data_IF_281129533390
#
_entry.id   IF_281129533390
#
_cell.length_a   1.000
_cell.length_b   1.000
_cell.length_c   1.000
_cell.angle_alpha   90.00
_cell.angle_beta   90.00
_cell.angle_gamma   90.00
#
_symmetry.space_group_name_H-M   'P 1'
#
loop_
_entity.id
_entity.type
_entity.pdbx_description
1 polymer ?
#
# COMPACT_ATOMS: atom_id res chain seq x y z
N UNK A 1 -7.12 -12.49 22.03
CA UNK A 1 -5.84 -10.96 23.15
C UNK A 1 -6.28 -10.36 21.78
N UNK A 2 -6.58 -8.82 22.34
CA UNK A 2 -6.64 -7.61 21.41
C UNK A 2 -5.31 -7.52 21.45
N UNK A 3 -5.20 -6.98 19.97
CA UNK A 3 -3.61 -6.57 19.90
C UNK A 3 -3.90 -5.21 19.96
N UNK A 4 -2.84 -4.48 20.54
CA UNK A 4 -3.02 -3.51 20.78
C UNK A 4 -2.88 -2.21 19.78
N UNK A 5 -3.34 -1.04 19.57
CA UNK A 5 -3.35 0.12 18.43
C UNK A 5 -1.84 0.07 17.91
N UNK A 6 -0.77 0.40 19.13
CA UNK A 6 0.42 0.18 18.64
C UNK A 6 1.47 -0.87 17.76
N UNK A 7 0.69 -2.14 18.31
CA UNK A 7 0.95 -3.19 17.81
C UNK A 7 0.49 -3.26 16.23
N UNK A 8 -0.37 -3.08 16.24
CA UNK A 8 -1.26 -3.02 14.86
C UNK A 8 -0.81 -2.05 13.65
N UNK A 9 -0.05 -0.68 14.53
CA UNK A 9 0.64 0.07 13.55
C UNK A 9 2.05 -0.39 12.64
N UNK A 10 2.87 -1.34 14.09
CA UNK A 10 3.61 -1.47 13.43
C UNK A 10 4.21 -3.19 12.59
N UNK A 11 2.81 -3.80 12.85
CA UNK A 11 2.08 -4.87 11.83
C UNK A 11 2.06 -4.03 9.86
N UNK A 12 1.27 -3.30 10.18
CA UNK A 12 0.80 -2.16 9.05
C UNK A 12 1.99 -1.69 8.79
N UNK A 13 2.99 -1.36 9.21
CA UNK A 13 3.85 -0.47 8.45
C UNK A 13 4.90 -1.52 8.08
N UNK A 14 5.42 -2.51 8.83
CA UNK A 14 6.09 -3.95 8.75
C UNK A 14 5.35 -4.18 6.81
N UNK A 15 4.14 -4.79 6.95
CA UNK A 15 3.53 -5.15 5.81
C UNK A 15 3.41 -4.18 4.28
N UNK A 16 3.52 -2.94 4.63
CA UNK A 16 3.37 -2.46 4.17
C UNK A 16 4.82 -1.77 3.07
N UNK A 17 5.72 -2.06 3.77
CA UNK A 17 7.41 -1.85 3.24
C UNK A 17 7.77 -3.42 3.24
N UNK A 18 7.14 -4.19 3.07
CA UNK A 18 7.06 -5.43 2.47
C UNK A 18 6.30 -5.37 1.37
N UNK A 19 5.42 -4.46 0.83
CA UNK A 19 5.39 -4.21 -0.51
C UNK A 19 5.64 -3.26 -1.34
N UNK A 20 6.55 -1.98 -0.36
CA UNK A 20 6.96 -1.29 -1.25
C UNK A 20 8.27 -1.97 -1.90
N UNK A 21 9.12 -2.78 -0.65
CA UNK A 21 10.08 -3.80 -1.28
C UNK A 21 9.80 -4.36 -2.63
N UNK A 22 8.52 -5.07 -2.54
CA UNK A 22 8.22 -6.28 -4.00
C UNK A 22 7.86 -5.22 -4.93
N UNK A 23 7.28 -4.11 -5.45
CA UNK A 23 7.36 -2.59 -5.81
C UNK A 23 8.69 -2.23 -6.24
N UNK A 24 9.74 -2.12 -5.50
CA UNK A 24 11.13 -2.03 -5.78
C UNK A 24 11.74 -2.86 -6.54
N UNK A 25 11.64 -3.92 -5.95
CA UNK A 25 12.42 -5.17 -6.90
C UNK A 25 11.93 -5.75 -7.92
N UNK A 26 10.77 -5.38 -8.61
CA UNK A 26 10.00 -5.68 -9.96
C UNK A 26 10.32 -4.31 -10.86
N UNK A 27 11.21 -3.35 -10.25
CA UNK A 27 11.41 -2.47 -11.10
C UNK A 27 13.30 -2.54 -10.89
N UNK A 28 13.91 -3.63 -10.38
CA UNK A 28 15.13 -3.98 -10.62
C UNK A 28 15.94 -2.95 -8.93
N UNK A 29 15.29 -2.30 -8.13
CA UNK A 29 15.86 -1.56 -6.92
C UNK A 29 15.71 -2.24 -5.82
N UNK A 30 16.34 -2.72 -5.06
CA UNK A 30 16.91 -3.69 -4.23
C UNK A 30 17.04 -2.53 -2.85
N UNK A 31 16.33 -3.04 -1.83
CA UNK A 31 15.99 -2.16 -0.85
C UNK A 31 16.60 -3.15 0.46
N UNK A 32 16.98 -2.92 1.56
CA UNK A 32 17.43 -3.26 2.72
C UNK A 32 16.24 -3.08 4.06
N UNK A 33 15.87 -4.28 4.62
CA UNK A 33 15.72 -3.75 5.94
C UNK A 33 16.41 -3.97 7.52
N UNK A 34 16.48 -3.07 8.13
CA UNK A 34 17.29 -3.02 9.32
C UNK A 34 16.23 -2.55 10.57
N UNK A 35 16.23 -2.86 11.71
CA UNK A 35 16.20 -2.53 12.55
C UNK A 35 14.91 -1.63 13.13
N UNK A 36 15.00 -0.20 12.19
CA UNK A 36 14.02 0.79 13.07
C UNK A 36 13.53 1.26 10.88
N UNK A 37 13.66 0.61 9.99
CA UNK A 37 13.37 0.92 8.87
C UNK A 37 13.83 -0.07 7.84
N UNK A 38 12.93 0.07 6.51
CA UNK A 38 13.53 -0.27 5.24
C UNK A 38 14.16 0.66 4.74
N UNK A 39 14.97 0.87 3.60
CA UNK A 39 15.21 1.69 2.90
C UNK A 39 15.94 1.43 1.66
N UNK A 40 15.77 1.71 0.04
CA UNK A 40 16.59 1.82 -1.06
C UNK A 40 17.32 2.62 -0.92
N UNK A 41 18.98 2.63 -1.73
CA UNK A 41 19.73 3.47 -1.89
C UNK A 41 19.61 4.47 -3.04
N UNK A 42 18.98 3.41 -4.07
CA UNK A 42 18.38 4.21 -5.11
C UNK A 42 16.87 4.78 -5.59
N UNK A 43 16.75 5.52 -6.59
CA UNK A 43 15.10 5.66 -6.83
C UNK A 43 14.09 4.88 -6.71
N UNK A 44 13.27 4.83 -6.34
CA UNK A 44 12.18 3.84 -6.19
C UNK A 44 10.70 4.27 -7.19
N UNK A 45 10.04 3.09 -7.37
CA UNK A 45 9.11 3.95 -8.35
C UNK A 45 8.09 4.88 -7.87
N UNK A 46 7.04 5.21 -8.90
CA UNK A 46 6.08 6.36 -8.83
C UNK A 46 5.42 5.78 -7.61
N UNK A 47 4.60 6.60 -6.72
CA UNK A 47 4.38 6.44 -5.40
C UNK A 47 4.58 5.72 -4.22
N UNK A 48 5.65 5.22 -4.49
CA UNK A 48 6.61 4.24 -3.63
C UNK A 48 7.39 5.20 -3.13
N UNK A 49 7.93 4.64 -1.65
CA UNK A 49 8.91 5.46 -0.76
C UNK A 49 9.70 4.71 -1.18
N UNK A 50 10.80 5.49 -0.87
CA UNK A 50 12.57 5.65 -0.59
C UNK A 50 12.36 4.71 0.86
N UNK A 51 12.07 5.08 1.98
CA UNK A 51 12.40 4.38 3.21
C UNK A 51 10.91 4.15 3.39
N UNK A 52 10.75 3.22 4.48
CA UNK A 52 9.53 3.20 5.24
C UNK A 52 9.78 3.18 6.96
N UNK A 53 9.45 3.59 7.59
CA UNK A 53 9.86 3.54 9.37
C UNK A 53 9.14 2.44 9.76
N UNK A 54 9.80 1.52 10.80
CA UNK A 54 9.53 0.08 11.21
C UNK A 54 8.78 0.64 12.89
N UNK A 55 9.76 1.81 13.71
CA UNK A 55 9.43 1.63 14.68
C UNK A 55 9.56 3.55 14.27
N UNK A 56 8.56 3.72 16.33
CA UNK A 56 8.52 5.02 16.36
C UNK A 56 10.18 5.47 16.73
N UNK A 57 10.15 7.06 16.25
CA UNK A 57 11.77 7.83 16.90
C UNK A 57 12.88 7.12 15.95
N UNK A 58 12.54 6.73 15.03
CA UNK A 58 13.46 6.05 14.13
C UNK A 58 14.52 7.50 13.58
N UNK A 59 15.63 6.79 13.89
CA UNK A 59 16.57 8.22 14.04
C UNK A 59 17.00 8.33 12.36
N UNK A 60 16.76 10.16 11.97
CA UNK A 60 16.34 10.56 11.25
C UNK A 60 17.85 10.95 10.15
N UNK A 61 19.11 11.11 10.51
CA UNK A 61 20.05 11.29 10.03
C UNK A 61 20.84 9.97 9.49
N UNK A 62 20.59 8.79 10.41
CA UNK A 62 20.77 7.40 9.78
C UNK A 62 20.08 7.15 8.73
N UNK A 63 18.81 7.25 8.73
CA UNK A 63 17.41 7.44 7.66
C UNK A 63 17.76 7.57 6.73
N UNK A 64 18.07 8.71 6.19
CA UNK A 64 18.77 9.85 5.54
C UNK A 64 20.09 9.52 4.62
N UNK A 65 21.13 8.70 5.24
CA UNK A 65 22.17 8.43 5.17
C UNK A 65 21.94 7.04 4.17
N UNK A 66 21.04 6.57 3.91
CA UNK A 66 20.28 5.11 3.17
C UNK A 66 19.55 5.54 2.21
N UNK A 67 19.02 6.52 2.06
CA UNK A 67 18.68 6.81 0.33
C UNK A 67 19.09 7.71 -0.34
N UNK A 68 19.06 8.00 -1.67
CA UNK A 68 19.63 8.92 -2.58
C UNK A 68 18.79 10.52 -2.11
N UNK A 69 19.27 11.15 -1.39
CA UNK A 69 18.86 13.01 -1.54
C UNK A 69 19.55 13.78 -2.50
N UNK A 70 19.96 13.12 -3.35
CA UNK A 70 20.91 14.43 -4.08
C UNK A 70 19.97 14.28 -4.96
N UNK A 71 19.45 13.41 -5.83
CA UNK A 71 18.64 13.36 -7.08
C UNK A 71 17.04 14.19 -6.08
N UNK A 72 16.54 15.27 -6.86
CA UNK A 72 14.69 15.13 -6.41
C UNK A 72 14.14 14.10 -6.64
N UNK A 73 13.61 14.04 -5.28
CA UNK A 73 11.85 13.72 -5.63
C UNK A 73 12.62 12.15 -4.41
N UNK A 74 13.17 12.50 -3.91
CA UNK A 74 13.80 11.37 -2.12
C UNK A 74 12.54 11.10 -1.69
N UNK A 75 12.00 10.06 -1.05
CA UNK A 75 10.73 10.70 -0.11
C UNK A 75 10.86 9.50 1.14
N UNK A 76 10.04 9.37 2.34
CA UNK A 76 10.02 8.68 3.16
C UNK A 76 8.60 8.95 3.80
N UNK A 77 8.33 7.11 4.02
CA UNK A 77 6.97 7.11 4.54
C UNK A 77 7.16 6.66 5.90
N UNK A 78 7.15 8.21 6.87
CA UNK A 78 7.34 7.80 8.63
C UNK A 78 5.83 7.27 8.89
N UNK A 79 6.00 5.85 9.04
CA UNK A 79 5.11 5.26 9.79
C UNK A 79 4.33 5.35 11.03
N UNK A 80 4.97 6.53 11.52
CA UNK A 80 4.63 6.88 12.98
C UNK A 80 4.16 7.97 13.08
N UNK A 81 4.50 9.05 12.11
CA UNK A 81 4.28 10.71 12.18
C UNK A 81 5.06 11.23 13.42
N UNK A 82 5.78 11.06 13.49
CA UNK A 82 6.88 10.93 14.71
C UNK A 82 8.45 11.84 14.53
N UNK A 83 8.47 11.81 13.04
CA UNK A 83 9.75 11.99 12.62
C UNK A 83 9.72 13.63 12.46
N UNK A 84 11.09 14.68 12.48
CA UNK A 84 11.36 15.86 12.10
C UNK A 84 12.15 15.87 10.97
N UNK A 85 12.16 15.95 9.70
CA UNK A 85 12.81 15.60 8.80
C UNK A 85 13.33 17.07 7.66
N UNK A 86 12.64 18.22 8.08
CA UNK A 86 13.09 19.54 7.77
C UNK A 86 14.84 19.74 7.32
N UNK A 87 15.17 19.66 9.38
CA UNK A 87 16.89 19.81 9.17
C UNK A 87 17.47 18.93 7.94
N UNK A 88 17.30 17.69 7.29
CA UNK A 88 17.38 17.22 6.14
C UNK A 88 17.06 17.35 5.03
N UNK A 89 15.96 18.63 5.16
CA UNK A 89 15.70 19.28 3.22
C UNK A 89 14.08 18.69 3.02
N UNK A 90 13.55 17.84 3.68
CA UNK A 90 12.58 16.91 3.47
C UNK A 90 11.36 18.28 3.76
N UNK A 91 10.30 18.43 3.12
CA UNK A 91 8.92 18.63 3.48
C UNK A 91 7.92 17.67 3.32
N UNK A 92 6.65 18.30 4.41
CA UNK A 92 5.61 17.18 4.08
C UNK A 92 5.00 17.10 2.70
N UNK A 93 5.30 16.30 2.27
CA UNK A 93 3.78 15.80 0.91
C UNK A 93 2.80 15.73 1.61
N UNK A 94 2.14 14.50 2.48
CA UNK A 94 0.88 14.69 2.89
C UNK A 94 0.61 14.13 3.92
N UNK A 95 -0.04 14.11 5.03
CA UNK A 95 -0.71 13.49 6.06
C UNK A 95 -1.83 12.58 5.51
N UNK A 96 -1.55 10.92 6.72
CA UNK A 96 -2.58 9.91 6.31
C UNK A 96 -2.85 9.50 7.83
N UNK A 97 -3.71 8.14 7.59
CA UNK A 97 -4.14 7.47 8.51
C UNK A 97 -4.21 5.81 8.44
N UNK A 98 -3.47 5.09 8.95
CA UNK A 98 -3.55 3.80 9.09
C UNK A 98 -4.64 3.23 9.23
N UNK A 99 -5.10 2.55 8.53
CA UNK A 99 -6.40 1.97 8.70
C UNK A 99 -6.66 0.33 9.01
N UNK A 100 -7.11 -0.50 10.03
CA UNK A 100 -7.46 -1.57 10.41
C UNK A 100 -9.28 -1.70 10.41
N UNK A 101 -9.56 -3.23 9.68
CA UNK A 101 -10.26 -3.87 10.27
C UNK A 101 -10.06 -5.27 10.35
N UNK A 102 -11.04 -6.04 11.17
CA UNK A 102 -10.79 -7.08 11.97
C UNK A 102 -11.19 -7.74 10.62
N UNK A 103 -10.61 -9.06 11.04
CA UNK A 103 -11.11 -10.51 9.93
C UNK A 103 -12.41 -11.11 9.99
N UNK A 104 -13.50 -9.82 9.78
CA UNK A 104 -15.13 -10.19 9.92
C UNK A 104 -15.56 -10.67 8.29
N UNK A 105 -16.09 -11.81 8.12
CA UNK A 105 -17.04 -11.69 6.93
C UNK A 105 -17.69 -10.72 6.70
N UNK A 106 -17.46 -10.07 5.39
CA UNK A 106 -18.89 -8.94 5.61
C UNK A 106 -20.06 -9.87 5.09
N UNK A 107 -21.47 -9.11 4.95
CA UNK A 107 -22.69 -9.51 4.58
C UNK A 107 -22.81 -9.39 3.12
N UNK A 108 -23.40 -10.13 2.79
CA UNK A 108 -24.06 -10.62 1.54
C UNK A 108 -22.58 -11.44 0.61
N UNK A 109 -23.07 -12.24 -0.36
CA UNK A 109 -22.49 -12.16 -1.47
C UNK A 109 -21.73 -11.39 -2.38
N UNK A 110 -20.70 -11.35 -2.68
CA UNK A 110 -20.12 -9.81 -3.90
C UNK A 110 -20.93 -9.56 -5.32
N UNK A 111 -20.90 -9.13 -5.61
CA UNK A 111 -21.97 -8.42 -7.02
C UNK A 111 -20.89 -8.61 -8.06
N UNK A 112 -19.70 -8.68 -8.21
CA UNK A 112 -18.62 -8.95 -9.37
C UNK A 112 -18.12 -10.00 -9.11
N UNK A 113 -17.75 -10.40 -10.51
CA UNK A 113 -16.92 -11.72 -10.33
C UNK A 113 -15.06 -11.18 -10.22
N UNK A 114 -14.74 -11.17 -8.73
CA UNK A 114 -13.36 -11.01 -8.57
C UNK A 114 -12.56 -12.45 -8.54
N UNK A 115 -11.09 -12.30 -9.20
CA UNK A 115 -10.37 -13.18 -9.65
C UNK A 115 -8.74 -12.85 -9.32
N UNK A 116 -7.98 -13.52 -8.76
CA UNK A 116 -6.61 -13.13 -8.75
C UNK A 116 -5.82 -13.26 -10.44
N UNK A 117 -5.31 -11.87 -10.58
CA UNK A 117 -4.31 -11.81 -11.74
C UNK A 117 -3.60 -13.10 -11.93
N UNK A 118 -3.69 -14.02 -12.47
CA UNK A 118 -2.88 -15.54 -12.76
C UNK A 118 -2.05 -15.58 -13.84
N UNK A 119 -1.35 -14.42 -14.44
CA UNK A 119 -0.68 -13.89 -15.64
C UNK A 119 -0.72 -12.63 -16.00
N UNK A 120 1.11 -12.46 -17.01
CA UNK A 120 0.99 -11.11 -17.32
C UNK A 120 -0.16 -10.30 -17.88
N UNK A 121 -0.95 -11.08 -18.31
CA UNK A 121 -2.07 -10.46 -19.37
C UNK A 121 -2.76 -9.85 -18.38
N UNK A 122 -3.28 -10.77 -17.79
CA UNK A 122 -4.57 -10.05 -16.67
C UNK A 122 -3.42 -9.27 -15.85
N UNK A 123 -2.89 -8.94 -15.35
CA UNK A 123 -1.92 -7.92 -14.58
C UNK A 123 -1.67 -6.89 -15.31
N UNK A 124 -2.06 -7.14 -16.93
CA UNK A 124 -1.72 -5.66 -17.84
C UNK A 124 -3.00 -4.87 -17.65
N UNK A 125 -4.48 -6.01 -18.18
CA UNK A 125 -5.66 -5.54 -17.94
C UNK A 125 -5.88 -5.16 -16.79
N UNK A 126 -5.49 -5.14 -15.43
CA UNK A 126 -5.34 -4.53 -14.35
C UNK A 126 -5.41 -3.06 -14.18
N UNK A 127 -3.94 -2.99 -14.33
CA UNK A 127 -3.13 -2.21 -14.45
C UNK A 127 -3.59 -0.65 -15.69
N UNK A 128 -4.10 -1.00 -17.08
CA UNK A 128 -4.47 -0.06 -17.72
C UNK A 128 -5.77 -0.17 -16.96
N UNK A 129 -6.82 -0.51 -16.48
CA UNK A 129 -8.14 -0.30 -15.61
C UNK A 129 -7.87 0.59 -14.40
N UNK A 130 -6.65 0.14 -13.29
CA UNK A 130 -5.77 1.18 -12.38
C UNK A 130 -5.74 2.66 -12.92
N UNK A 131 -4.71 2.25 -14.07
CA UNK A 131 -4.59 4.26 -14.30
C UNK A 131 -5.09 4.86 -15.31
N UNK A 132 -6.60 4.36 -15.45
CA UNK A 132 -7.74 5.12 -15.84
C UNK A 132 -7.37 5.94 -17.07
N UNK A 133 -5.92 5.82 -17.36
CA UNK A 133 -5.57 7.26 -18.82
C UNK A 133 -4.28 7.42 -18.67
N UNK A 134 -3.47 7.62 -17.17
CA UNK A 134 -2.68 8.50 -16.99
C UNK A 134 -1.49 7.89 -17.57
N UNK A 135 -1.61 6.98 -18.33
CA UNK A 135 -0.28 6.03 -18.55
C UNK A 135 0.60 5.22 -17.78
N UNK A 136 0.07 5.15 -16.34
CA UNK A 136 1.06 4.73 -15.17
C UNK A 136 0.58 2.94 -14.95
N UNK A 137 0.50 2.63 -16.23
CA UNK A 137 -0.08 0.91 -15.87
C UNK A 137 1.65 0.14 -15.93
N UNK A 138 2.69 1.10 -16.53
CA UNK A 138 4.02 -0.03 -16.58
C UNK A 138 4.68 0.21 -15.33
N UNK A 139 4.03 0.36 -13.88
CA UNK A 139 3.81 0.66 -12.91
C UNK A 139 3.99 -0.75 -12.20
N UNK A 140 2.96 -1.07 -12.98
CA UNK A 140 3.02 -2.61 -12.36
C UNK A 140 3.39 -3.82 -13.32
N UNK A 141 4.67 -4.24 -12.67
CA UNK A 141 5.31 -5.23 -14.10
C UNK A 141 5.22 -6.81 -13.25
N UNK A 142 5.29 -7.49 -14.89
CA UNK A 142 5.16 -8.92 -14.68
C UNK A 142 5.60 -9.85 -13.13
N UNK A 143 6.86 -9.16 -12.62
CA UNK A 143 8.48 -9.44 -12.07
C UNK A 143 7.26 -10.13 -10.34
N UNK A 144 6.14 -8.94 -10.06
CA UNK A 144 5.60 -8.88 -9.30
C UNK A 144 4.69 -10.35 -8.66
N UNK A 145 4.48 -10.89 -10.05
CA UNK A 145 3.48 -12.14 -10.17
C UNK A 145 4.70 -13.24 -8.87
N UNK A 146 5.91 -12.96 -9.31
CA UNK A 146 6.53 -14.19 -8.98
C UNK A 146 6.63 -13.82 -7.25
N UNK A 147 6.18 -12.21 -6.63
CA UNK A 147 6.09 -12.38 -5.30
C UNK A 147 4.98 -12.92 -4.35
N UNK A 148 5.08 -14.58 -3.50
CA UNK A 148 3.96 -15.04 -3.08
C UNK A 148 3.34 -14.70 -2.04
N UNK A 149 3.96 -13.47 -1.89
CA UNK A 149 2.94 -12.51 -0.58
C UNK A 149 1.76 -11.25 -1.60
N UNK A 150 2.05 -11.34 -2.67
CA UNK A 150 1.55 -10.10 -4.00
C UNK A 150 0.07 -10.82 -4.49
N UNK A 151 -1.18 -10.41 -4.06
CA UNK A 151 -2.18 -10.38 -5.04
C UNK A 151 -2.90 -9.44 -6.02
N UNK A 152 -2.61 -9.02 -7.16
CA UNK A 152 -3.80 -8.19 -7.84
C UNK A 152 -4.99 -8.84 -7.78
N UNK A 153 -5.86 -8.30 -6.99
CA UNK A 153 -7.16 -8.37 -6.95
C UNK A 153 -8.15 -7.68 -8.78
N UNK A 154 -9.26 -8.32 -9.69
CA UNK A 154 -9.67 -7.79 -10.52
C UNK A 154 -10.77 -8.24 -10.22
N UNK A 155 -11.64 -7.27 -10.04
CA UNK A 155 -13.29 -7.17 -10.24
C UNK A 155 -13.74 -6.96 -11.59
N UNK A 156 -14.05 -7.76 -12.05
CA UNK A 156 -14.68 -8.09 -13.54
C UNK A 156 -16.28 -7.65 -13.95
N UNK A 157 -16.57 -6.62 -14.90
CA UNK A 157 -17.97 -6.63 -15.68
C UNK A 157 -19.07 -7.63 -15.94
N UNK A 158 -19.93 -8.05 -16.50
CA UNK A 158 -20.46 -8.93 -17.19
C UNK A 158 -20.11 -9.24 -18.37
N UNK A 159 -19.36 -7.96 -18.89
CA UNK A 159 -18.65 -8.48 -20.34
C UNK A 159 -17.44 -8.84 -20.10
N UNK A 160 -16.49 -9.38 -18.96
CA UNK A 160 -15.21 -9.54 -18.40
C UNK A 160 -14.45 -8.55 -18.30
N UNK A 161 -14.90 -7.29 -18.75
CA UNK A 161 -13.46 -6.12 -18.25
C UNK A 161 -13.49 -5.39 -16.78
N UNK A 162 -12.10 -5.08 -16.26
CA UNK A 162 -11.96 -5.22 -15.18
C UNK A 162 -12.60 -4.36 -14.85
N UNK A 163 -13.16 -3.65 -13.68
CA UNK A 163 -13.77 -2.46 -13.66
C UNK A 163 -13.92 -1.86 -11.77
N UNK A 164 -13.38 -2.70 -11.04
CA UNK A 164 -12.55 -2.72 -10.06
C UNK A 164 -11.64 -3.20 -9.71
N UNK A 165 -10.79 -3.04 -8.97
CA UNK A 165 -9.41 -3.75 -8.57
C UNK A 165 -8.84 -2.96 -7.03
N UNK A 166 -7.55 -3.83 -6.60
CA UNK A 166 -6.83 -3.47 -5.60
C UNK A 166 -5.35 -4.86 -5.48
N UNK A 167 -4.53 -4.20 -4.99
CA UNK A 167 -3.89 -4.77 -4.23
C UNK A 167 -3.41 -5.66 -3.00
N UNK A 168 -3.84 -6.76 -2.85
CA UNK A 168 -3.51 -7.32 -1.58
C UNK A 168 -1.44 -7.59 -1.44
N UNK A 169 -1.50 -7.57 -0.06
CA UNK A 169 -0.28 -8.11 0.46
C UNK A 169 -0.03 -8.63 1.57
N UNK A 170 0.12 -10.17 1.86
CA UNK A 170 0.05 -10.78 2.68
C UNK A 170 1.00 -10.72 3.57
N UNK A 171 1.11 -10.38 4.58
CA UNK A 171 2.07 -10.88 5.87
C UNK A 171 1.78 -12.00 6.79
N UNK A 172 2.33 -12.54 8.06
CA UNK A 172 2.15 -13.51 9.11
C UNK A 172 0.77 -12.61 10.00
N UNK A 173 0.52 -11.39 9.97
CA UNK A 173 0.04 -10.87 11.17
C UNK A 173 -1.45 -10.20 10.28
N UNK A 174 -1.22 -9.48 9.15
CA UNK A 174 -2.44 -8.66 8.64
C UNK A 174 -2.15 -8.84 6.87
N UNK A 175 -3.62 -8.64 6.41
CA UNK A 175 -3.05 -8.63 4.89
C UNK A 175 -3.27 -6.81 4.44
N UNK A 176 -2.38 -6.03 3.88
CA UNK A 176 -2.34 -4.86 3.14
C UNK A 176 -3.15 -5.04 2.46
N UNK A 177 -3.77 -3.62 2.00
CA UNK A 177 -4.28 -3.37 0.50
C UNK A 177 -4.43 -2.13 0.80
N UNK A 178 -4.00 -1.91 -1.02
CA UNK A 178 -3.73 -0.88 -1.62
C UNK A 178 -3.95 -0.75 -2.79
N UNK A 179 -3.91 0.61 -3.45
CA UNK A 179 -4.51 0.46 -4.68
C UNK A 179 -5.95 0.25 -5.22
N UNK A 180 -6.92 0.39 -4.45
CA UNK A 180 -8.28 0.31 -4.68
C UNK A 180 -8.80 1.46 -5.36
N UNK A 181 -9.48 0.63 -6.72
CA UNK A 181 -10.19 1.29 -7.17
C UNK A 181 -11.24 1.07 -7.73
N UNK A 182 -12.46 1.71 -8.28
CA UNK A 182 -13.38 1.60 -9.03
C UNK A 182 -13.82 2.17 -10.15
N UNK A 183 -14.41 2.26 -11.42
CA UNK A 183 -15.16 2.82 -12.51
C UNK A 183 -15.95 3.81 -12.39
N UNK A 184 -17.19 2.46 -11.65
CA UNK A 184 -18.16 3.42 -11.45
C UNK A 184 -18.65 3.43 -9.54
N UNK A 185 -18.90 4.59 -9.22
CA UNK A 185 -18.83 5.05 -8.04
C UNK A 185 -17.75 5.03 -7.00
N UNK A 186 -16.29 4.92 -7.58
CA UNK A 186 -15.00 4.87 -6.48
C UNK A 186 -14.74 3.82 -5.96
N UNK A 187 -13.89 4.24 -5.34
CA UNK A 187 -13.69 3.06 -4.09
C UNK A 187 -14.48 2.67 -3.10
N UNK A 188 -15.57 3.57 -2.69
CA UNK A 188 -16.72 3.33 -2.01
C UNK A 188 -17.23 2.13 -2.82
N UNK A 189 -17.17 2.09 -4.22
CA UNK A 189 -18.00 0.49 -4.54
C UNK A 189 -17.33 -0.50 -4.92
N UNK A 190 -16.09 -0.91 -4.29
CA UNK A 190 -14.77 -1.27 -4.48
C UNK A 190 -15.02 -2.42 -3.12
N UNK A 191 -15.40 -1.52 -1.63
CA UNK A 191 -14.95 -2.38 -0.80
C UNK A 191 -15.80 -3.58 0.00
N UNK A 192 -17.13 -3.54 -0.75
CA UNK A 192 -18.07 -4.58 -0.34
C UNK A 192 -17.80 -5.55 -1.20
N UNK A 193 -17.37 -6.09 -2.30
CA UNK A 193 -16.91 -7.52 -2.58
C UNK A 193 -15.37 -7.31 -2.92
N UNK A 194 -14.37 -6.24 -2.60
CA UNK A 194 -13.02 -6.67 -2.15
C UNK A 194 -12.94 -7.41 -0.62
N UNK A 195 -13.55 -6.75 0.12
CA UNK A 195 -13.38 -7.49 1.50
C UNK A 195 -14.03 -9.35 1.53
N UNK A 196 -15.14 -9.25 0.47
CA UNK A 196 -15.35 -10.79 0.52
C UNK A 196 -14.33 -11.27 -0.12
N UNK A 197 -13.13 -10.92 -1.10
CA UNK A 197 -12.36 -11.17 -1.67
C UNK A 197 -11.35 -11.94 -1.02
N UNK A 198 -11.13 -10.46 -0.32
CA UNK A 198 -9.93 -10.81 0.90
C UNK A 198 -10.08 -12.13 1.79
N UNK A 199 -11.68 -11.61 2.57
CA UNK A 199 -11.78 -13.00 3.30
C UNK A 199 -11.75 -14.43 3.04
N UNK A 200 -11.92 -14.48 1.84
CA UNK A 200 -12.18 -15.92 1.37
C UNK A 200 -10.39 -16.14 1.10
N UNK A 201 -9.39 -15.36 0.30
CA UNK A 201 -8.19 -15.59 0.60
C UNK A 201 -7.55 -15.96 1.60
N UNK A 202 -8.21 -14.84 2.77
CA UNK A 202 -7.24 -14.83 4.02
C UNK A 202 -7.76 -15.10 4.89
N UNK A 203 -8.75 -15.95 5.29
CA UNK A 203 -9.74 -16.33 6.69
C UNK A 203 -8.75 -16.09 7.45
N UNK A 204 -9.53 -15.12 8.56
CA UNK A 204 -8.82 -15.05 9.79
C UNK A 204 -7.82 -13.95 10.14
N UNK A 205 -7.47 -13.20 8.85
CA UNK A 205 -6.29 -12.12 9.02
C UNK A 205 -7.11 -10.97 9.49
N UNK A 206 -6.77 -10.04 9.39
CA UNK A 206 -7.61 -8.46 10.00
C UNK A 206 -6.76 -7.97 8.85
N UNK A 207 -7.46 -6.66 8.21
CA UNK A 207 -7.28 -5.81 6.88
C UNK A 207 -6.62 -4.66 7.49
N UNK A 208 -5.64 -4.56 7.02
CA UNK A 208 -5.16 -3.18 7.00
C UNK A 208 -4.66 -2.26 5.92
N UNK A 209 -4.78 -1.23 5.82
CA UNK A 209 -3.92 -0.08 4.54
C UNK A 209 -4.20 1.35 5.32
N UNK A 210 -3.50 2.31 4.65
CA UNK A 210 -4.06 3.62 5.01
C UNK A 210 -4.44 4.20 3.96
N UNK A 211 -5.19 5.82 4.42
CA UNK A 211 -6.44 6.40 3.42
C UNK A 211 -6.07 7.96 3.74
N UNK A 212 -6.31 9.17 3.27
CA UNK A 212 -6.74 10.11 3.32
C UNK A 212 -7.80 10.58 2.80
N UNK A 213 -8.35 11.86 3.47
CA UNK A 213 -9.63 12.29 2.94
C UNK A 213 -10.80 11.48 2.51
N UNK A 214 -11.31 11.70 1.22
CA UNK A 214 -12.54 11.02 0.98
C UNK A 214 -12.58 9.74 0.78
N UNK A 215 -11.15 9.07 0.48
CA UNK A 215 -10.74 7.36 0.44
C UNK A 215 -10.69 7.48 1.73
N UNK A 216 -10.25 7.67 3.17
CA UNK A 216 -10.57 7.63 4.18
C UNK A 216 -11.85 7.21 4.84
N UNK A 217 -12.58 8.53 4.20
CA UNK A 217 -14.33 8.72 5.11
C UNK A 217 -14.78 6.99 3.86
N UNK A 218 -14.35 6.58 2.66
CA UNK A 218 -14.94 5.69 2.07
C UNK A 218 -14.51 4.62 3.24
N UNK A 219 -13.48 3.94 3.28
CA UNK A 219 -12.74 2.83 4.12
C UNK A 219 -13.76 2.69 5.75
N UNK A 220 -13.71 3.89 6.13
CA UNK A 220 -14.24 3.82 7.65
C UNK A 220 -15.71 3.18 7.18
N UNK A 221 -16.83 3.66 6.13
CA UNK A 221 -17.98 3.47 5.99
C UNK A 221 -17.86 1.57 6.06
N UNK A 222 -16.48 0.99 5.92
CA UNK A 222 -17.48 -0.38 5.56
C UNK A 222 -16.34 -1.22 6.76
N UNK A 223 -16.57 -0.35 7.35
CA UNK A 223 -15.56 -0.84 8.75
C UNK A 223 -14.42 -1.00 8.87
N UNK A 224 -13.68 -0.37 8.93
CA UNK A 224 -12.08 0.27 9.59
C UNK A 224 -12.37 1.24 10.24
N UNK A 225 -11.46 1.12 11.30
CA UNK A 225 -11.10 1.87 11.93
C UNK A 225 -9.99 2.50 11.99
N UNK A 226 -9.30 3.64 12.05
CA UNK A 226 -8.51 4.48 12.21
C UNK A 226 -7.26 4.09 13.68
N UNK A 227 -6.34 3.87 13.07
CA UNK A 227 -5.08 2.97 14.22
C UNK A 227 -4.10 3.64 14.48
N UNK A 228 -3.57 4.91 13.69
CA UNK A 228 -2.42 5.43 14.36
C UNK A 228 -2.48 6.88 12.95
N UNK A 229 -1.96 7.90 12.92
CA UNK A 229 -1.37 8.78 11.75
C UNK A 229 0.12 8.30 11.07
N UNK A 230 0.36 8.45 10.03
CA UNK A 230 1.67 8.32 9.18
C UNK A 230 1.49 9.74 8.38
N UNK A 231 2.91 10.27 8.51
CA UNK A 231 3.18 11.11 6.84
C UNK A 231 3.98 10.63 6.09
N UNK A 232 3.63 11.62 4.80
CA UNK A 232 4.72 11.34 3.64
C UNK A 232 5.65 12.62 3.75
N UNK A 233 7.12 12.51 3.82
CA UNK A 233 8.28 13.22 3.31
C UNK A 233 8.71 12.78 1.80
N UNK A 234 9.22 14.50 1.16
CA UNK A 234 9.09 14.14 0.05
C UNK A 234 10.32 15.49 -0.10
N UNK A 235 11.79 14.90 -0.52
CA UNK A 235 13.10 16.12 -0.26
C UNK A 235 13.25 16.60 -2.37
N UNK A 236 13.34 17.58 -2.15
CA UNK A 236 13.23 18.44 -3.48
C UNK A 236 14.15 18.20 -4.35
N UNK A 237 15.24 17.77 -3.83
CA UNK A 237 16.85 17.66 -4.38
C UNK A 237 17.94 18.48 -4.07
N UNK A 238 18.90 18.06 -3.67
CA UNK A 238 19.93 19.28 -3.91
C UNK A 238 20.39 19.82 -4.46
N UNK A 239 20.59 21.28 -4.76
CA UNK A 239 21.34 21.76 -6.11
C UNK A 239 22.69 21.52 -5.82
#
# INVERSE_FOLDING_TARGET
MKTSTSSMVRAAARNNAEWCAAMSRSHGVEGEFKEQAWAAPARTPLYYPDAVTLVPGANTTALSARIDTVAPGASVKDSFADLDLTGDGFQVLFDARWIHRPAKKPAGPPDLAWEVAGGPEALRDWALAWAGGSGDADLFRPELLDDPATFVLAGHSADGLVVSGAVASRSDQVVGISNVFAHDGGPDAAWPDLLNTVHSLFPGLPVVGYEQGDDLAAALRHGFEPIGPLRIWIHPGRD
#
